data_IF_018420517107
#
_entry.id   IF_018420517107
#
_cell.length_a   1.000
_cell.length_b   1.000
_cell.length_c   1.000
_cell.angle_alpha   90.00
_cell.angle_beta   90.00
_cell.angle_gamma   90.00
#
_symmetry.space_group_name_H-M   'P 1'
#
loop_
_entity.id
_entity.type
_entity.pdbx_description
1 polymer ?
#
# COMPACT_ATOMS: atom_id res chain seq x y z
N UNK A 1 -10.98 20.05 15.33
CA UNK A 1 -11.24 20.57 14.63
C UNK A 1 -11.12 20.54 12.68
N UNK A 2 -10.67 18.70 12.44
CA UNK A 2 -10.63 18.53 11.07
C UNK A 2 -12.30 18.39 10.82
N UNK A 3 -12.44 18.02 9.72
CA UNK A 3 -13.58 18.23 8.87
C UNK A 3 -13.43 16.37 8.20
N UNK A 4 -14.34 15.99 8.14
CA UNK A 4 -14.97 14.40 7.20
C UNK A 4 -15.93 14.67 6.17
N UNK A 5 -15.68 15.04 4.73
CA UNK A 5 -16.59 14.98 3.89
C UNK A 5 -17.01 13.07 3.52
N UNK A 6 -18.30 13.33 3.07
CA UNK A 6 -18.73 12.22 2.97
C UNK A 6 -19.82 12.66 1.55
N UNK A 7 -19.85 11.48 -0.17
CA UNK A 7 -20.27 12.38 -1.29
C UNK A 7 -21.64 10.84 -1.56
N UNK A 8 -22.77 11.32 -1.66
CA UNK A 8 -23.76 10.15 -2.28
C UNK A 8 -24.09 10.50 -3.41
N UNK A 9 -24.26 9.69 -4.78
CA UNK A 9 -25.04 9.73 -5.60
C UNK A 9 -26.74 8.48 -5.70
N UNK A 10 -27.29 9.10 -6.31
CA UNK A 10 -28.96 8.79 -6.94
C UNK A 10 -29.49 9.42 -7.51
N UNK A 11 -30.31 8.62 -8.53
CA UNK A 11 -31.54 9.32 -9.52
C UNK A 11 -32.41 10.32 -8.24
N UNK A 12 -32.87 9.69 -6.96
CA UNK A 12 -33.38 10.01 -5.96
C UNK A 12 -32.69 10.73 -4.76
N UNK A 13 -33.25 12.14 -4.92
CA UNK A 13 -32.48 12.82 -3.74
C UNK A 13 -32.22 12.00 -2.52
N UNK A 14 -33.66 11.64 -1.80
CA UNK A 14 -33.98 11.11 -0.25
C UNK A 14 -32.73 9.46 -0.32
N UNK A 15 -32.91 8.62 -1.33
CA UNK A 15 -31.60 7.72 -1.38
C UNK A 15 -30.53 8.64 -1.58
N UNK A 16 -29.91 9.23 -2.75
CA UNK A 16 -28.53 10.17 -1.93
C UNK A 16 -28.25 10.19 -1.20
N UNK A 17 -29.15 11.45 -0.04
CA UNK A 17 -28.86 11.54 1.04
C UNK A 17 -28.30 10.79 1.96
N UNK A 18 -29.65 9.84 1.81
CA UNK A 18 -29.00 8.44 3.02
C UNK A 18 -28.16 8.19 3.12
N UNK A 19 -27.54 7.69 1.55
CA UNK A 19 -26.00 6.97 1.51
C UNK A 19 -25.42 7.46 1.18
N UNK A 20 -25.01 8.86 1.42
CA UNK A 20 -24.17 10.20 2.19
C UNK A 20 -23.94 9.47 3.32
N UNK A 21 -25.06 9.94 4.67
CA UNK A 21 -25.15 9.57 6.01
C UNK A 21 -25.08 8.15 6.44
N UNK A 22 -24.94 7.09 5.82
CA UNK A 22 -24.34 5.84 5.95
C UNK A 22 -22.93 5.51 5.49
N UNK A 23 -22.94 5.97 4.48
CA UNK A 23 -21.24 5.78 4.23
C UNK A 23 -20.65 6.69 5.24
N UNK A 24 -20.94 7.95 5.70
CA UNK A 24 -20.28 8.60 6.49
C UNK A 24 -19.68 8.29 7.90
N UNK A 25 -20.64 6.81 8.27
CA UNK A 25 -19.97 6.45 9.58
C UNK A 25 -19.92 4.84 9.23
N UNK A 26 -20.05 4.18 8.00
CA UNK A 26 -20.02 3.06 8.13
C UNK A 26 -18.35 2.51 8.20
N UNK A 27 -18.45 1.40 9.13
CA UNK A 27 -16.75 0.93 10.13
C UNK A 27 -16.36 1.82 10.25
N UNK A 28 -16.63 2.96 11.12
CA UNK A 28 -16.36 3.69 11.90
C UNK A 28 -16.42 4.05 13.41
N UNK A 29 -15.84 3.76 14.35
CA UNK A 29 -16.36 4.27 15.44
C UNK A 29 -16.20 5.67 15.83
N UNK A 30 -16.93 6.23 16.95
CA UNK A 30 -16.74 7.70 17.25
C UNK A 30 -15.21 8.38 17.86
N UNK A 31 -14.53 7.08 18.21
CA UNK A 31 -13.27 7.59 18.20
C UNK A 31 -12.22 7.80 17.64
N UNK A 32 -12.52 7.02 15.69
CA UNK A 32 -11.78 7.35 14.75
C UNK A 32 -12.01 8.73 14.33
N UNK A 33 -12.90 9.31 14.61
CA UNK A 33 -13.12 11.09 14.44
C UNK A 33 -12.10 12.03 15.18
N UNK A 34 -10.85 11.36 15.91
CA UNK A 34 -10.13 12.87 16.83
C UNK A 34 -9.14 12.84 15.69
N UNK A 35 -8.82 12.31 14.54
CA UNK A 35 -7.53 12.13 13.52
C UNK A 35 -8.11 13.18 12.36
N UNK A 36 -9.06 13.99 12.08
CA UNK A 36 -9.83 14.27 10.96
C UNK A 36 -8.59 15.51 10.10
N UNK A 37 -8.01 15.26 9.07
CA UNK A 37 -7.69 16.25 8.50
C UNK A 37 -8.28 17.85 8.61
N UNK A 38 -7.75 19.22 8.79
CA UNK A 38 -7.97 20.50 9.04
C UNK A 38 -8.26 21.32 7.40
N UNK A 39 -9.29 21.91 7.62
CA UNK A 39 -9.70 22.66 6.23
C UNK A 39 -8.91 23.04 5.87
N UNK A 40 -7.98 23.88 4.71
CA UNK A 40 -6.82 24.63 4.35
C UNK A 40 -7.65 26.16 3.02
N UNK A 41 -6.94 27.12 3.50
CA UNK A 41 -7.51 27.86 2.05
C UNK A 41 -6.56 27.84 0.90
N UNK A 42 -4.98 26.79 1.02
CA UNK A 42 -4.46 26.72 -0.37
C UNK A 42 -5.28 25.96 -1.34
N UNK A 43 -4.95 26.69 -1.97
CA UNK A 43 -5.82 26.04 -3.65
C UNK A 43 -5.18 24.95 -3.46
N UNK A 44 -3.93 25.23 -4.04
CA UNK A 44 -3.06 23.89 -4.61
C UNK A 44 -3.01 22.90 -3.91
N UNK A 45 -3.46 22.60 -2.45
CA UNK A 45 -3.28 21.16 -1.75
C UNK A 45 -4.55 20.54 -1.80
N UNK A 46 -5.69 21.53 -2.54
CA UNK A 46 -6.54 21.17 -2.18
C UNK A 46 -7.32 19.93 -4.17
N UNK A 47 -6.33 20.58 -4.66
CA UNK A 47 -6.53 20.40 -6.56
C UNK A 47 -5.17 19.51 -6.46
N UNK A 48 -4.14 19.45 -6.17
CA UNK A 48 -3.01 18.39 -5.64
C UNK A 48 -3.36 17.30 -5.97
N UNK A 49 -2.78 16.23 -6.68
CA UNK A 49 -3.45 14.93 -7.52
C UNK A 49 -3.75 13.56 -6.35
N UNK A 50 -2.65 13.88 -5.35
CA UNK A 50 -3.11 12.70 -4.81
C UNK A 50 -3.40 13.29 -3.12
N UNK A 51 -4.19 14.16 -3.44
CA UNK A 51 -5.70 14.69 -2.38
C UNK A 51 -6.46 14.05 -2.84
N UNK A 52 -6.57 14.06 -3.83
CA UNK A 52 -7.93 13.19 -4.13
C UNK A 52 -8.10 11.54 -4.44
N UNK A 53 -6.78 10.95 -4.23
CA UNK A 53 -6.62 9.54 -4.38
C UNK A 53 -6.80 9.39 -2.77
N UNK A 54 -6.16 10.44 -1.60
CA UNK A 54 -6.49 10.14 -0.24
C UNK A 54 -8.10 10.21 0.16
N UNK A 55 -8.58 11.19 -0.82
CA UNK A 55 -10.18 11.60 -0.96
C UNK A 55 -10.92 9.97 -0.72
N UNK A 56 -10.37 9.21 -2.03
CA UNK A 56 -10.95 7.72 -2.22
C UNK A 56 -10.77 6.93 -1.46
N UNK A 57 -9.67 6.64 -1.14
CA UNK A 57 -9.03 5.59 -0.32
C UNK A 57 -9.53 5.46 0.81
N UNK A 58 -9.73 6.51 2.05
CA UNK A 58 -10.38 6.62 3.51
C UNK A 58 -10.79 7.80 3.52
N UNK A 59 -11.35 8.64 2.65
CA UNK A 59 -11.44 10.32 2.89
C UNK A 59 -11.10 10.99 4.14
N UNK A 60 -9.59 10.71 3.78
CA UNK A 60 -8.68 11.88 4.95
C UNK A 60 -8.06 12.78 4.17
N UNK A 61 -8.39 13.27 2.79
CA UNK A 61 -8.06 14.39 2.05
C UNK A 61 -8.55 15.58 2.49
N UNK A 62 -7.29 16.75 2.08
CA UNK A 62 -8.20 17.81 3.08
C UNK A 62 -9.21 19.03 1.83
N UNK A 63 -9.73 19.18 2.80
CA UNK A 63 -10.88 20.25 2.48
C UNK A 63 -10.54 21.67 2.50
N UNK A 64 -11.34 22.33 1.50
CA UNK A 64 -11.19 23.89 1.17
C UNK A 64 -12.25 24.56 2.44
N UNK A 65 -11.68 25.42 3.18
CA UNK A 65 -12.34 26.32 3.77
C UNK A 65 -13.59 27.26 3.31
N UNK A 66 -13.31 27.13 2.07
CA UNK A 66 -14.46 27.88 1.10
C UNK A 66 -15.64 27.01 0.47
N UNK A 67 -15.25 25.75 0.98
CA UNK A 67 -16.54 24.72 0.97
C UNK A 67 -17.30 25.03 1.89
N UNK A 68 -16.89 25.59 3.30
CA UNK A 68 -18.23 25.73 4.20
C UNK A 68 -18.59 27.69 4.42
N UNK A 69 -18.46 28.10 3.16
CA UNK A 69 -18.83 29.34 3.10
C UNK A 69 -20.19 29.44 3.10
N UNK A 70 -20.58 30.87 3.67
CA UNK A 70 -22.52 30.94 3.54
C UNK A 70 -22.78 31.39 2.40
N UNK A 71 -21.64 32.04 1.54
CA UNK A 71 -22.35 32.27 0.08
C UNK A 71 -22.35 30.76 -1.12
N UNK A 72 -22.91 30.45 -1.02
CA UNK A 72 -23.23 29.06 -2.32
C UNK A 72 -22.60 29.38 -3.56
N UNK A 73 -21.68 28.72 -4.23
CA UNK A 73 -21.50 29.00 -5.69
C UNK A 73 -22.92 28.83 -6.83
N UNK A 74 -23.54 27.96 -6.34
CA UNK A 74 -24.80 26.89 -6.64
C UNK A 74 -26.06 26.83 -5.72
N UNK A 75 -27.04 27.74 -6.43
CA UNK A 75 -28.67 27.70 -5.71
C UNK A 75 -29.02 26.24 -5.74
N UNK A 76 -29.34 26.06 -4.50
CA UNK A 76 -30.16 24.24 -4.00
C UNK A 76 -31.26 24.44 -4.99
N UNK A 77 -31.00 22.84 -5.59
CA UNK A 77 -32.33 22.13 -6.28
C UNK A 77 -32.43 21.12 -5.67
N UNK A 78 -34.33 21.05 -5.44
CA UNK A 78 -34.80 19.68 -5.11
C UNK A 78 -34.92 19.12 -6.15
N UNK A 79 -33.31 18.33 -6.69
CA UNK A 79 -33.66 17.31 -8.04
C UNK A 79 -34.18 16.22 -7.63
N UNK A 80 -35.29 15.11 -9.35
CA UNK A 80 -35.54 14.28 -8.65
C UNK A 80 -35.30 13.99 -10.49
N UNK A 81 -34.44 12.75 -10.61
CA UNK A 81 -34.08 12.42 -11.67
C UNK A 81 -34.79 10.93 -11.85
N UNK A 82 -36.20 10.77 -10.96
CA UNK A 82 -37.05 9.40 -10.82
C UNK A 82 -38.35 9.24 -10.97
N UNK A 83 -39.15 11.02 -11.91
CA UNK A 83 -40.12 11.00 -11.59
C UNK A 83 -41.14 10.64 -10.69
N UNK A 84 -40.38 10.93 -9.47
CA UNK A 84 -41.69 10.75 -8.03
C UNK A 84 -41.67 9.47 -7.84
N UNK A 85 -40.62 8.40 -8.55
CA UNK A 85 -40.29 6.97 -8.34
C UNK A 85 -41.18 5.86 -9.42
N UNK A 86 -41.34 6.62 -10.34
CA UNK A 86 -42.56 5.93 -12.07
C UNK A 86 -41.08 5.82 -12.72
N UNK A 87 -40.07 5.92 -12.66
CA UNK A 87 -39.36 5.89 -13.74
C UNK A 87 -38.89 4.08 -13.55
N UNK A 88 -38.66 3.35 -14.20
CA UNK A 88 -37.47 1.82 -14.22
C UNK A 88 -36.34 2.25 -14.03
N UNK A 89 -35.92 1.45 -13.31
CA UNK A 89 -33.98 1.62 -13.39
C UNK A 89 -33.38 1.46 -15.16
N UNK A 90 -34.39 0.97 -15.64
CA UNK A 90 -33.80 1.40 -17.76
C UNK A 90 -33.93 2.41 -17.90
N UNK A 91 -35.15 3.61 -17.43
CA UNK A 91 -35.34 4.95 -17.44
C UNK A 91 -34.38 5.33 -16.97
N UNK A 92 -34.12 5.57 -15.35
CA UNK A 92 -32.96 5.45 -15.10
C UNK A 92 -31.60 5.77 -15.77
N UNK A 93 -31.20 4.70 -15.94
CA UNK A 93 -30.06 4.18 -16.42
C UNK A 93 -29.69 4.97 -17.88
N UNK A 94 -30.99 4.83 -18.59
CA UNK A 94 -31.00 5.86 -20.17
C UNK A 94 -31.00 7.23 -19.79
N UNK A 95 -31.60 7.80 -18.76
CA UNK A 95 -31.24 9.05 -18.75
C UNK A 95 -29.72 9.61 -18.32
N UNK A 96 -29.44 8.62 -16.99
CA UNK A 96 -27.85 9.15 -16.54
C UNK A 96 -26.52 8.95 -17.59
N UNK A 97 -26.95 7.95 -18.57
CA UNK A 97 -25.95 7.68 -19.67
C UNK A 97 -26.30 8.86 -20.26
N UNK A 98 -27.51 9.52 -20.98
CA UNK A 98 -27.58 10.14 -21.72
C UNK A 98 -27.41 11.94 -20.84
N UNK A 99 -27.24 11.99 -20.29
CA UNK A 99 -26.18 13.05 -19.74
C UNK A 99 -25.08 12.97 -19.74
N UNK A 100 -24.20 11.68 -20.15
CA UNK A 100 -22.93 11.74 -19.98
C UNK A 100 -22.16 11.79 -21.71
N UNK A 101 -23.57 11.26 -22.19
CA UNK A 101 -23.52 11.51 -23.90
C UNK A 101 -23.48 13.02 -24.27
N UNK A 102 -24.50 14.05 -23.46
CA UNK A 102 -24.45 15.48 -23.50
C UNK A 102 -23.63 16.26 -23.17
N UNK A 103 -22.25 15.40 -22.31
CA UNK A 103 -21.21 16.00 -22.12
C UNK A 103 -20.28 15.60 -22.81
N UNK A 104 -20.69 14.63 -23.80
CA UNK A 104 -19.05 14.23 -24.82
C UNK A 104 -18.35 13.19 -24.16
N UNK A 105 -18.72 12.16 -23.25
CA UNK A 105 -18.49 11.03 -22.52
C UNK A 105 -18.51 9.95 -22.97
N UNK A 106 -17.69 9.18 -23.48
CA UNK A 106 -17.91 7.91 -24.31
C UNK A 106 -17.90 6.80 -22.91
N UNK A 107 -18.77 5.90 -22.64
CA UNK A 107 -19.06 4.93 -21.51
C UNK A 107 -18.51 3.68 -21.98
N UNK A 108 -17.59 2.90 -21.37
CA UNK A 108 -17.66 1.63 -21.58
C UNK A 108 -17.77 0.40 -20.33
N UNK A 109 -18.92 -0.41 -20.77
CA UNK A 109 -19.62 -1.14 -19.77
C UNK A 109 -19.19 -3.02 -19.95
N UNK A 110 -18.53 -3.44 -18.74
CA UNK A 110 -18.53 -4.58 -18.88
C UNK A 110 -19.60 -5.39 -18.21
N UNK A 111 -20.34 -6.34 -18.67
CA UNK A 111 -21.15 -6.96 -17.93
C UNK A 111 -20.79 -8.26 -17.02
N UNK A 112 -21.39 -8.66 -16.03
CA UNK A 112 -20.86 -10.06 -15.12
C UNK A 112 -21.86 -10.80 -15.21
N UNK A 113 -22.16 -12.14 -15.19
CA UNK A 113 -23.43 -12.73 -14.61
C UNK A 113 -23.26 -14.51 -14.27
N UNK A 114 -22.09 -14.88 -14.12
CA UNK A 114 -21.13 -15.77 -14.18
C UNK A 114 -21.10 -16.05 -12.50
N UNK A 115 -21.94 -15.35 -11.73
CA UNK A 115 -21.85 -15.77 -10.58
C UNK A 115 -23.16 -16.01 -9.62
N UNK A 116 -24.39 -15.87 -10.61
CA UNK A 116 -25.93 -15.67 -9.91
C UNK A 116 -26.42 -14.50 -9.36
N UNK A 117 -25.23 -13.55 -9.80
CA UNK A 117 -26.01 -12.02 -9.57
C UNK A 117 -25.43 -11.54 -10.34
N UNK A 118 -26.08 -10.10 -11.35
CA UNK A 118 -25.54 -9.35 -12.32
C UNK A 118 -24.67 -8.26 -11.77
N UNK A 119 -23.35 -8.40 -11.94
CA UNK A 119 -22.60 -7.22 -11.68
C UNK A 119 -22.16 -6.12 -13.20
N UNK A 120 -21.38 -5.09 -13.13
CA UNK A 120 -21.19 -4.45 -14.22
C UNK A 120 -19.91 -3.78 -13.75
N UNK A 121 -18.73 -3.41 -14.86
CA UNK A 121 -17.69 -2.57 -14.04
C UNK A 121 -18.00 -1.56 -15.77
N UNK A 122 -17.81 -0.13 -15.01
CA UNK A 122 -18.62 0.97 -16.16
C UNK A 122 -17.19 1.96 -15.93
N UNK A 123 -16.48 2.30 -17.14
CA UNK A 123 -15.38 3.09 -17.11
C UNK A 123 -15.92 3.96 -18.13
N UNK A 124 -15.77 5.67 -17.83
CA UNK A 124 -15.95 6.37 -18.59
C UNK A 124 -14.61 7.87 -18.26
N UNK A 125 -13.65 7.18 -19.56
CA UNK A 125 -12.51 8.04 -19.37
C UNK A 125 -12.77 9.82 -19.71
N UNK A 126 -11.77 10.34 -18.31
CA UNK A 126 -11.44 11.57 -18.37
C UNK A 126 -13.12 11.76 -17.71
N UNK A 127 -13.66 11.21 -16.83
CA UNK A 127 -14.27 11.49 -15.69
C UNK A 127 -14.44 10.39 -14.45
N UNK A 128 -13.93 8.93 -14.60
CA UNK A 128 -14.25 7.69 -13.65
C UNK A 128 -12.85 7.22 -13.54
N UNK A 129 -11.84 8.30 -13.40
CA UNK A 129 -10.26 7.89 -13.44
C UNK A 129 -10.37 8.34 -11.76
N UNK A 130 -9.59 7.45 -11.10
CA UNK A 130 -9.01 7.91 -9.46
C UNK A 130 -7.69 8.10 -9.50
N UNK A 131 -6.91 7.66 -10.10
CA UNK A 131 -5.32 7.62 -10.51
C UNK A 131 -5.02 8.65 -11.82
N UNK A 132 -4.02 9.66 -11.47
CA UNK A 132 -3.62 10.44 -12.76
C UNK A 132 -2.99 8.66 -14.18
N UNK A 133 -3.16 9.63 -14.94
CA UNK A 133 -2.81 8.96 -16.26
C UNK A 133 -1.04 8.79 -15.98
N UNK A 134 -0.53 9.28 -15.70
CA UNK A 134 1.17 9.42 -15.26
C UNK A 134 1.57 8.29 -14.77
N UNK A 135 0.34 7.89 -13.91
CA UNK A 135 0.81 7.05 -12.56
C UNK A 135 1.26 5.40 -13.64
N UNK A 136 0.74 5.45 -15.14
CA UNK A 136 0.72 4.04 -15.76
C UNK A 136 1.97 3.96 -16.27
N UNK A 137 3.26 5.32 -15.59
CA UNK A 137 4.85 5.36 -16.09
C UNK A 137 5.29 5.02 -14.76
N UNK A 138 4.91 6.04 -13.85
CA UNK A 138 5.27 6.19 -12.35
C UNK A 138 5.10 5.36 -11.41
N UNK A 139 3.77 5.05 -11.55
CA UNK A 139 3.61 4.41 -9.69
C UNK A 139 2.86 2.90 -10.96
N UNK A 140 3.17 2.15 -11.62
CA UNK A 140 3.05 1.27 -12.49
C UNK A 140 3.26 -0.02 -11.56
N UNK A 141 2.16 -0.73 -11.43
CA UNK A 141 2.27 -2.07 -10.17
C UNK A 141 2.69 -3.53 -10.87
N UNK A 142 3.14 -3.20 -12.57
CA UNK A 142 4.13 -4.16 -12.92
C UNK A 142 5.49 -4.00 -12.54
N UNK A 143 6.06 -2.65 -11.95
CA UNK A 143 7.00 -2.95 -11.37
C UNK A 143 7.35 -4.29 -10.81
N UNK A 144 6.87 -4.37 -9.72
CA UNK A 144 6.34 -5.88 -9.10
C UNK A 144 7.64 -7.40 -10.13
N UNK A 145 7.33 -7.05 -11.59
CA UNK A 145 7.70 -8.27 -12.21
C UNK A 145 9.28 -8.51 -12.32
N UNK A 146 10.06 -7.25 -12.12
CA UNK A 146 11.50 -6.99 -11.78
C UNK A 146 12.21 -7.79 -10.60
N UNK A 147 11.37 -7.61 -9.68
CA UNK A 147 12.01 -8.13 -8.35
C UNK A 147 10.87 -8.89 -7.88
N UNK A 148 9.73 -10.39 -8.44
CA UNK A 148 9.34 -10.85 -7.78
C UNK A 148 9.86 -12.24 -7.22
N UNK A 149 10.68 -12.91 -8.24
CA UNK A 149 11.42 -13.82 -9.05
C UNK A 149 12.41 -14.00 -7.72
N UNK A 150 13.20 -12.66 -7.73
CA UNK A 150 14.63 -12.85 -6.87
C UNK A 150 14.20 -12.67 -5.55
N UNK A 151 13.25 -11.73 -5.48
CA UNK A 151 13.17 -11.57 -3.68
C UNK A 151 13.06 -12.82 -3.28
N UNK A 152 11.49 -13.61 -3.89
CA UNK A 152 11.10 -14.81 -3.44
C UNK A 152 12.26 -16.24 -3.71
N UNK A 153 13.53 -15.87 -4.13
CA UNK A 153 14.43 -16.71 -4.07
C UNK A 153 15.21 -15.88 -3.40
N UNK A 154 15.58 -15.44 -2.96
CA UNK A 154 16.40 -14.51 -2.13
C UNK A 154 17.95 -15.30 -1.23
N UNK A 155 17.48 -16.33 -0.53
CA UNK A 155 18.41 -17.05 -0.09
C UNK A 155 19.66 -17.76 -1.16
N UNK A 156 19.05 -18.12 -1.88
CA UNK A 156 19.57 -18.86 -3.26
C UNK A 156 20.32 -18.36 -4.13
N UNK A 157 20.43 -16.90 -4.05
CA UNK A 157 20.99 -15.24 -4.70
C UNK A 157 22.52 -16.24 -4.78
N UNK A 158 23.27 -15.94 -5.73
CA UNK A 158 24.46 -15.96 -5.34
C UNK A 158 24.94 -14.06 -5.35
N UNK A 159 26.07 -13.54 -4.92
CA UNK A 159 27.00 -12.13 -4.36
C UNK A 159 26.45 -11.60 -5.93
N UNK A 160 26.89 -11.94 -6.72
CA UNK A 160 27.00 -11.17 -8.44
C UNK A 160 24.85 -10.84 -8.53
N UNK A 161 23.99 -11.67 -8.43
CA UNK A 161 22.64 -11.72 -8.44
C UNK A 161 22.13 -10.70 -7.50
N UNK A 162 22.72 -10.80 -6.22
CA UNK A 162 22.04 -9.72 -5.34
C UNK A 162 22.82 -8.66 -5.33
N UNK A 163 23.93 -8.25 -5.88
CA UNK A 163 24.45 -6.71 -6.20
C UNK A 163 23.60 -6.28 -7.31
N UNK A 164 23.19 -6.91 -8.23
CA UNK A 164 22.57 -6.55 -9.44
C UNK A 164 20.88 -6.66 -8.86
N UNK A 165 20.52 -6.91 -7.98
CA UNK A 165 18.94 -6.82 -7.08
C UNK A 165 18.93 -5.38 -6.81
N UNK A 166 19.98 -5.38 -5.71
CA UNK A 166 20.23 -4.02 -4.81
C UNK A 166 20.09 -2.99 -6.05
N UNK A 167 21.01 -2.87 -6.91
CA UNK A 167 21.44 -1.68 -7.77
C UNK A 167 20.28 -1.43 -8.43
N UNK A 168 19.30 -2.31 -8.78
CA UNK A 168 17.86 -1.92 -9.41
C UNK A 168 16.94 -1.58 -8.47
N UNK A 169 16.94 -1.72 -6.93
CA UNK A 169 16.10 -1.21 -6.39
C UNK A 169 16.48 -0.24 -6.16
N UNK A 170 17.97 0.37 -6.12
CA UNK A 170 18.47 2.14 -5.95
C UNK A 170 17.81 2.84 -7.27
N UNK A 171 18.12 2.00 -8.27
CA UNK A 171 18.07 2.82 -9.70
C UNK A 171 16.35 2.74 -9.81
N UNK A 172 15.18 2.39 -9.09
CA UNK A 172 14.16 2.07 -9.19
C UNK A 172 13.47 3.61 -8.69
N UNK A 173 14.53 4.01 -7.83
CA UNK A 173 13.34 5.64 -6.58
C UNK A 173 12.27 5.32 -6.34
N UNK A 174 11.92 3.93 -5.65
CA UNK A 174 11.43 3.45 -5.14
C UNK A 174 11.25 3.82 -3.25
N UNK A 175 10.26 4.00 -2.64
CA UNK A 175 10.24 4.79 -1.40
C UNK A 175 10.62 3.62 -0.65
N UNK A 176 11.22 3.94 0.16
CA UNK A 176 12.17 2.93 0.91
C UNK A 176 10.84 1.98 2.02
N UNK A 177 10.05 2.75 2.45
CA UNK A 177 9.15 2.69 3.45
C UNK A 177 7.99 1.34 2.41
N UNK A 178 8.04 1.22 0.99
CA UNK A 178 7.03 0.41 0.37
C UNK A 178 7.05 -0.69 1.61
N UNK A 179 5.70 -1.66 1.57
CA UNK A 179 6.25 -3.12 2.11
C UNK A 179 6.50 -3.97 0.79
N UNK A 180 7.43 -4.89 0.80
CA UNK A 180 7.92 -6.09 0.42
C UNK A 180 7.03 -6.93 -0.45
N UNK A 181 5.69 -7.09 0.82
CA UNK A 181 4.13 -8.04 -0.08
C UNK A 181 3.54 -6.61 -1.29
N UNK A 182 3.51 -5.73 -0.53
CA UNK A 182 2.92 -4.72 -1.45
C UNK A 182 3.44 -4.84 -3.12
N UNK A 183 4.80 -4.74 -3.36
CA UNK A 183 5.88 -3.87 -4.05
C UNK A 183 5.86 -5.71 -5.14
N UNK A 184 5.70 -6.90 -4.27
CA UNK A 184 5.81 -8.33 -5.53
C UNK A 184 4.54 -8.72 -5.57
N UNK A 185 3.40 -8.37 -4.47
CA UNK A 185 1.93 -8.33 -4.85
C UNK A 185 2.13 -10.10 -4.30
N UNK A 186 2.38 -10.36 -3.32
CA UNK A 186 2.41 -11.78 -2.60
C UNK A 186 2.06 -11.47 -1.79
N UNK A 187 1.42 -12.33 -0.91
CA UNK A 187 1.13 -12.28 0.77
C UNK A 187 0.92 -12.89 2.42
N UNK A 188 1.27 -11.81 2.84
CA UNK A 188 2.61 -12.81 3.77
C UNK A 188 1.55 -12.47 5.49
N UNK A 189 1.87 -13.64 6.07
CA UNK A 189 1.34 -12.96 7.57
C UNK A 189 1.80 -11.98 8.25
N UNK A 190 1.13 -10.75 8.53
CA UNK A 190 1.48 -9.58 9.05
C UNK A 190 2.21 -9.25 10.24
N UNK A 191 2.59 -10.62 11.22
CA UNK A 191 3.05 -10.49 12.42
C UNK A 191 4.22 -11.69 11.61
N UNK A 192 4.40 -11.76 10.96
CA UNK A 192 6.33 -12.36 10.52
C UNK A 192 7.10 -11.34 9.84
N UNK A 193 8.38 -11.29 10.04
CA UNK A 193 9.48 -10.51 9.47
C UNK A 193 9.28 -10.30 8.19
N UNK A 194 9.10 -11.32 6.92
CA UNK A 194 8.28 -11.05 5.35
C UNK A 194 6.93 -10.30 5.22
N UNK A 195 6.03 -10.36 6.17
CA UNK A 195 5.02 -9.72 5.76
C UNK A 195 5.33 -8.06 6.58
N UNK A 196 5.96 -7.72 6.97
CA UNK A 196 6.51 -6.29 7.63
C UNK A 196 7.59 -5.73 7.40
N UNK A 197 8.25 -6.63 5.65
CA UNK A 197 9.35 -6.01 5.29
C UNK A 197 9.19 -5.23 4.50
N UNK A 198 10.17 -3.80 4.31
CA UNK A 198 9.91 -2.76 3.59
C UNK A 198 11.57 -3.03 2.81
N UNK A 199 11.56 -2.25 1.57
CA UNK A 199 12.51 -2.05 0.36
C UNK A 199 13.96 -1.19 1.54
N UNK A 200 13.53 -0.89 2.11
CA UNK A 200 14.80 -0.50 2.88
C UNK A 200 15.40 -1.54 3.65
N UNK A 201 14.89 -1.96 4.55
CA UNK A 201 15.19 -3.65 5.73
C UNK A 201 15.76 -4.56 4.44
N UNK A 202 15.29 -4.69 3.41
CA UNK A 202 15.46 -5.79 1.58
C UNK A 202 16.89 -5.50 1.88
N UNK A 203 16.97 -4.19 1.60
CA UNK A 203 18.13 -3.37 1.20
C UNK A 203 19.50 -3.79 1.99
N UNK A 204 18.97 -3.20 3.18
CA UNK A 204 20.19 -3.43 4.28
C UNK A 204 20.52 -4.80 4.50
N UNK A 205 19.44 -5.43 4.65
CA UNK A 205 20.06 -7.18 4.45
C UNK A 205 20.38 -7.81 3.48
N UNK A 206 20.56 -7.04 2.47
CA UNK A 206 21.35 -7.45 1.06
C UNK A 206 22.67 -7.09 1.51
N UNK A 207 22.81 -5.85 1.81
CA UNK A 207 24.32 -5.18 1.71
C UNK A 207 24.95 -5.71 2.82
N UNK A 208 24.81 -6.31 3.93
CA UNK A 208 25.00 -7.35 4.97
C UNK A 208 25.53 -8.73 4.27
N UNK A 209 24.84 -9.08 3.91
CA UNK A 209 25.35 -10.29 2.44
C UNK A 209 25.94 -10.39 1.87
N UNK A 210 26.51 -8.59 1.26
CA UNK A 210 27.65 -8.69 0.58
C UNK A 210 28.52 -8.04 1.18
N UNK A 211 28.67 -8.01 2.36
CA UNK A 211 29.83 -7.23 3.13
C UNK A 211 29.83 -5.74 2.56
N UNK A 212 29.17 -5.34 2.63
CA UNK A 212 28.97 -3.89 2.39
C UNK A 212 28.52 -3.62 3.09
N UNK A 213 29.44 -2.57 4.56
CA UNK A 213 29.43 -2.36 5.92
C UNK A 213 28.74 -1.16 6.03
N UNK A 214 29.53 -0.53 5.47
CA UNK A 214 29.21 1.35 5.40
C UNK A 214 27.57 1.67 4.97
N UNK A 215 27.28 1.05 3.47
CA UNK A 215 26.13 1.21 3.12
C UNK A 215 24.79 0.31 4.16
N UNK A 216 25.14 -0.65 4.50
CA UNK A 216 24.42 -1.29 5.37
C UNK A 216 23.75 -0.44 6.85
N UNK A 217 25.04 -0.03 7.44
CA UNK A 217 25.25 1.30 8.84
C UNK A 217 24.25 1.98 8.14
N UNK A 218 24.19 3.16 7.05
CA UNK A 218 23.49 4.58 6.63
C UNK A 218 22.18 3.69 6.63
N UNK A 219 21.67 2.52 5.75
CA UNK A 219 20.62 1.99 5.82
C UNK A 219 19.60 1.49 7.69
N UNK A 220 20.50 1.05 8.53
CA UNK A 220 20.26 1.06 9.50
C UNK A 220 19.77 2.21 10.22
N UNK A 221 20.72 3.11 10.66
CA UNK A 221 20.58 4.85 10.98
C UNK A 221 19.02 4.62 10.50
N UNK A 222 18.66 5.06 9.34
CA UNK A 222 17.87 5.19 8.69
C UNK A 222 16.43 4.00 9.19
N UNK A 223 16.93 3.12 9.08
CA UNK A 223 16.16 2.25 9.95
C UNK A 223 15.23 2.56 11.55
N UNK A 224 16.14 2.94 11.64
CA UNK A 224 16.03 3.06 13.57
C UNK A 224 14.80 4.60 13.38
N UNK A 225 15.17 5.79 12.11
CA UNK A 225 14.49 6.85 12.81
C UNK A 225 13.24 6.58 12.61
N UNK A 226 12.50 5.61 12.39
CA UNK A 226 11.08 5.43 11.86
C UNK A 226 10.42 5.05 12.85
N UNK A 227 9.26 5.18 13.10
CA UNK A 227 8.82 4.31 15.19
C UNK A 227 8.40 3.36 15.00
N UNK A 228 7.74 2.69 13.85
CA UNK A 228 6.31 1.61 13.16
C UNK A 228 6.92 0.72 13.54
N UNK A 229 7.75 0.40 13.73
CA UNK A 229 8.35 -1.23 14.17
C UNK A 229 8.16 -2.18 15.51
N UNK A 230 8.47 -3.27 15.75
CA UNK A 230 8.16 -4.03 16.56
C UNK A 230 9.40 -3.49 17.70
N UNK A 231 8.95 -3.57 19.13
CA UNK A 231 10.32 -3.65 19.75
C UNK A 231 11.58 -4.45 20.01
N UNK A 232 10.96 -6.04 19.92
CA UNK A 232 12.31 -6.70 19.46
C UNK A 232 12.87 -6.57 18.19
N UNK A 233 12.47 -6.02 16.77
CA UNK A 233 13.20 -5.49 15.72
C UNK A 233 13.51 -4.06 16.04
N UNK A 234 13.20 -3.54 16.46
CA UNK A 234 14.13 -2.09 17.15
C UNK A 234 15.75 -2.56 17.26
N UNK A 235 15.37 -3.49 18.85
CA UNK A 235 16.80 -4.10 19.29
C UNK A 235 17.37 -4.85 18.47
N UNK A 236 16.83 -5.25 17.52
CA UNK A 236 18.05 -5.97 16.83
C UNK A 236 18.49 -4.89 16.08
N UNK A 237 17.90 -4.00 15.45
CA UNK A 237 18.82 -3.10 14.90
C UNK A 237 19.51 -1.78 15.55
N UNK A 238 19.17 -1.25 16.74
CA UNK A 238 19.92 -0.49 17.68
C UNK A 238 21.51 -1.57 17.96
N UNK A 239 21.05 -3.38 18.18
CA UNK A 239 22.31 -3.66 18.33
C UNK A 239 22.99 -3.91 17.02
N UNK A 240 22.51 -4.16 15.98
CA UNK A 240 23.05 -3.71 14.44
C UNK A 240 24.07 -2.59 14.30
N UNK A 241 23.43 -1.49 14.32
CA UNK A 241 24.28 0.02 14.56
C UNK A 241 25.01 0.20 15.66
N UNK A 242 25.02 -0.47 16.45
CA UNK A 242 26.43 -0.10 17.59
C UNK A 242 27.60 -1.41 16.80
N UNK A 243 26.83 -2.40 16.52
CA UNK A 243 28.36 -3.29 16.36
C UNK A 243 28.83 -3.36 14.81
N UNK A 244 27.91 -2.02 13.81
CA UNK A 244 28.52 -2.08 12.52
C UNK A 244 29.49 -0.54 13.05
N UNK A 245 29.03 0.24 13.59
CA UNK A 245 29.99 1.29 14.57
C UNK A 245 31.09 0.85 14.75
N UNK A 246 31.81 -0.16 15.58
CA UNK A 246 32.56 -0.57 16.30
C UNK A 246 33.35 -1.37 15.24
N UNK A 247 32.22 -2.25 14.38
CA UNK A 247 33.52 -2.85 13.07
C UNK A 247 33.83 -2.10 11.69
N UNK A 248 33.76 -0.46 11.26
CA UNK A 248 33.93 -0.21 10.83
C UNK A 248 34.91 1.15 11.18
N UNK A 249 34.76 1.30 12.49
CA UNK A 249 36.14 2.03 13.28
C UNK A 249 36.90 1.34 13.63
N UNK A 250 38.41 2.02 12.85
CA UNK A 250 39.71 1.70 12.99
C UNK A 250 40.21 1.43 14.25
N UNK A 251 39.91 2.64 15.35
CA UNK A 251 39.92 2.46 16.31
C UNK A 251 39.58 1.70 17.60
N UNK A 252 38.49 0.58 17.17
CA UNK A 252 37.78 0.37 18.03
C UNK A 252 37.89 -1.75 17.63
N UNK A 253 38.15 -2.50 18.65
CA UNK A 253 38.29 -3.44 18.91
C UNK A 253 36.97 -4.23 19.36
N UNK A 254 35.78 -5.10 18.52
CA UNK A 254 34.66 -5.77 18.63
C UNK A 254 34.85 -6.39 19.81
N UNK A 255 36.05 -7.39 20.30
CA UNK A 255 36.11 -7.91 21.60
C UNK A 255 36.16 -7.38 23.22
N UNK A 256 36.47 -5.69 22.79
CA UNK A 256 35.97 -4.83 24.28
C UNK A 256 34.71 -4.57 24.07
N UNK A 257 34.03 -4.71 23.29
CA UNK A 257 32.61 -4.30 23.60
C UNK A 257 31.77 -5.38 23.73
N UNK A 258 31.90 -6.35 22.42
CA UNK A 258 31.11 -7.82 22.69
C UNK A 258 30.45 -7.99 23.82
N UNK A 259 31.06 -8.07 25.20
CA UNK A 259 30.68 -8.78 26.55
C UNK A 259 29.20 -7.27 27.02
N UNK A 260 29.65 -6.27 26.77
CA UNK A 260 28.61 -5.39 27.22
C UNK A 260 27.35 -5.19 26.17
N UNK A 261 27.58 -5.43 24.90
CA UNK A 261 26.86 -5.72 24.02
C UNK A 261 25.44 -6.52 24.04
N UNK A 262 26.51 -7.65 24.42
CA UNK A 262 25.65 -9.12 25.13
C UNK A 262 24.98 -8.83 26.26
N UNK A 263 25.42 -8.08 27.15
CA UNK A 263 24.72 -7.76 28.29
C UNK A 263 23.38 -6.95 28.14
N UNK A 264 23.31 -5.98 27.27
CA UNK A 264 22.36 -5.05 26.57
C UNK A 264 21.32 -5.34 26.10
N UNK A 265 21.84 -6.64 25.14
CA UNK A 265 20.90 -6.66 24.06
C UNK A 265 20.54 -8.35 23.58
N UNK A 266 21.18 -8.99 24.72
CA UNK A 266 21.43 -10.52 24.91
C UNK A 266 21.80 -11.17 23.73
N UNK A 267 22.46 -12.21 24.29
CA UNK A 267 23.17 -13.94 23.47
C UNK A 267 22.97 -14.12 22.21
N UNK A 268 21.24 -14.28 22.34
CA UNK A 268 21.05 -14.66 20.72
C UNK A 268 21.06 -13.55 19.77
N UNK A 269 20.17 -12.26 19.90
CA UNK A 269 20.32 -11.36 19.22
C UNK A 269 21.87 -10.77 18.73
N UNK A 270 23.07 -10.57 19.84
CA UNK A 270 24.30 -10.70 19.44
C UNK A 270 24.73 -11.35 18.36
N UNK A 271 24.59 -13.10 18.54
CA UNK A 271 24.90 -13.91 17.41
C UNK A 271 24.34 -14.30 16.52
N UNK A 272 23.40 -13.40 16.20
CA UNK A 272 22.50 -12.79 14.95
C UNK A 272 22.89 -11.81 14.13
N UNK A 273 23.38 -10.65 15.15
CA UNK A 273 24.10 -9.56 14.44
C UNK A 273 26.00 -9.66 14.34
N UNK A 274 26.68 -10.18 14.98
CA UNK A 274 27.43 -10.44 14.86
C UNK A 274 28.26 -11.64 13.49
N UNK A 275 26.96 -12.73 13.55
CA UNK A 275 27.36 -13.52 12.19
C UNK A 275 26.78 -13.00 10.93
N UNK A 276 26.14 -11.64 11.19
CA UNK A 276 25.64 -11.23 9.86
C UNK A 276 26.59 -9.92 9.39
N UNK A 277 27.15 -9.60 10.20
CA UNK A 277 28.26 -9.20 10.26
C UNK A 277 29.83 -9.54 9.10
N UNK A 278 29.89 -10.92 9.85
CA UNK A 278 30.88 -11.98 9.65
C UNK A 278 30.06 -13.13 8.64
N UNK A 279 28.94 -12.38 7.26
CA UNK A 279 28.47 -13.02 6.23
C UNK A 279 27.91 -13.95 6.54
N UNK A 280 27.80 -14.95 7.79
CA UNK A 280 28.03 -16.18 8.53
C UNK A 280 26.03 -16.60 8.43
N UNK A 281 25.37 -15.33 8.84
CA UNK A 281 23.95 -15.51 9.07
C UNK A 281 23.81 -14.52 7.71
N UNK A 282 22.83 -14.95 6.68
CA UNK A 282 22.43 -14.45 5.56
C UNK A 282 20.94 -14.13 6.05
N UNK A 283 20.04 -12.48 5.73
CA UNK A 283 18.68 -12.44 5.97
C UNK A 283 18.05 -12.52 7.23
N UNK A 284 18.76 -12.60 8.58
CA UNK A 284 17.63 -13.06 9.65
C UNK A 284 16.90 -12.63 10.07
N UNK A 285 16.09 -13.63 10.59
CA UNK A 285 14.75 -13.78 10.79
C UNK A 285 13.21 -13.88 9.23
N UNK A 286 14.43 -14.23 7.74
CA UNK A 286 13.51 -14.39 6.79
C UNK A 286 13.72 -15.71 6.26
N UNK A 287 12.71 -16.04 6.48
CA UNK A 287 12.73 -18.07 6.03
C UNK A 287 12.61 -18.15 4.59
N UNK A 288 13.25 -18.84 4.22
CA UNK A 288 13.68 -19.39 2.64
C UNK A 288 12.10 -19.52 2.13
N UNK A 289 12.19 -19.21 0.93
CA UNK A 289 10.80 -18.70 0.50
C UNK A 289 11.05 -19.40 -1.21
N UNK A 290 9.65 -19.47 -2.18
CA UNK A 290 10.01 -19.72 -3.73
C UNK A 290 8.99 -18.93 -4.62
N UNK A 291 8.93 -18.91 -6.36
CA UNK A 291 8.12 -19.14 -7.12
C UNK A 291 6.74 -19.99 -6.63
N UNK A 292 7.12 -21.43 -6.08
CA UNK A 292 6.26 -22.22 -5.72
C UNK A 292 5.07 -21.60 -4.77
N UNK A 293 5.60 -20.75 -3.59
CA UNK A 293 4.48 -19.90 -2.78
C UNK A 293 4.25 -20.54 -1.59
N UNK A 294 5.19 -21.76 -1.18
CA UNK A 294 4.74 -23.18 -0.40
C UNK A 294 5.11 -22.06 1.20
N UNK A 295 4.39 -22.47 2.45
CA UNK A 295 4.04 -22.25 3.12
C UNK A 295 3.52 -21.00 3.31
N UNK A 296 3.06 -19.93 2.03
CA UNK A 296 2.66 -18.86 2.55
C UNK A 296 1.10 -18.80 2.58
N UNK A 297 0.55 -19.68 4.11
CA UNK A 297 -1.12 -20.09 3.70
C UNK A 297 -2.05 -18.82 3.41
N UNK A 298 -1.76 -17.80 3.93
CA UNK A 298 -2.70 -16.54 3.48
C UNK A 298 -2.78 -16.36 2.28
N UNK A 299 -1.47 -15.88 1.01
CA UNK A 299 -1.35 -16.17 -0.06
C UNK A 299 -2.27 -17.27 -0.95
N UNK A 300 -1.86 -18.40 -0.38
CA UNK A 300 -2.59 -19.62 -1.08
C UNK A 300 -3.80 -19.88 -0.67
N UNK A 301 -4.75 -19.38 0.27
CA UNK A 301 -6.30 -19.45 0.33
C UNK A 301 -6.60 -18.29 -0.43
N UNK A 302 -6.06 -17.16 -1.03
CA UNK A 302 -6.41 -16.37 -2.49
C UNK A 302 -6.47 -17.03 -3.73
N UNK A 303 -4.92 -17.50 -4.27
CA UNK A 303 -5.28 -18.38 -4.81
C UNK A 303 -6.32 -19.90 -5.16
N UNK A 304 -6.82 -20.08 -3.82
CA UNK A 304 -7.94 -21.34 -3.68
C UNK A 304 -9.31 -20.28 -3.80
N UNK A 305 -9.80 -18.99 -3.32
CA UNK A 305 -10.80 -18.54 -3.67
C UNK A 305 -10.80 -17.74 -5.31
N UNK A 306 -9.83 -17.30 -5.81
CA UNK A 306 -9.38 -17.23 -7.55
C UNK A 306 -10.17 -18.69 -8.01
N UNK A 307 -9.74 -19.59 -7.68
CA UNK A 307 -9.75 -20.99 -8.22
C UNK A 307 -10.95 -21.17 -7.86
N UNK A 308 -12.04 -21.08 -7.51
CA UNK A 308 -13.48 -20.61 -7.08
C UNK A 308 -14.19 -20.30 -8.35
N UNK A 309 -13.73 -18.84 -8.22
CA UNK A 309 -14.37 -18.39 -9.21
C UNK A 309 -13.83 -18.32 -10.74
N UNK A 310 -12.96 -19.20 -10.93
CA UNK A 310 -12.40 -19.61 -12.44
C UNK A 310 -13.13 -20.39 -13.01
N UNK A 311 -13.07 -21.59 -11.80
CA UNK A 311 -14.39 -22.96 -11.96
C UNK A 311 -15.99 -22.14 -12.52
N UNK A 312 -16.34 -21.94 -11.37
CA UNK A 312 -17.48 -20.71 -12.20
C UNK A 312 -17.59 -19.98 -13.50
N UNK A 313 -16.61 -19.15 -13.99
CA UNK A 313 -16.92 -19.25 -15.57
C UNK A 313 -16.67 -19.90 -16.28
N UNK A 314 -15.67 -20.84 -16.10
CA UNK A 314 -15.72 -21.83 -16.87
C UNK A 314 -16.94 -22.62 -16.99
N UNK A 315 -18.10 -23.06 -15.82
CA UNK A 315 -19.14 -23.71 -15.80
C UNK A 315 -20.00 -22.45 -16.87
N UNK A 316 -19.91 -21.10 -16.27
CA UNK A 316 -20.73 -20.47 -17.20
C UNK A 316 -20.96 -20.56 -19.06
N UNK A 317 -19.58 -20.38 -19.26
CA UNK A 317 -18.93 -20.16 -20.57
C UNK A 317 -19.17 -21.51 -21.06
N UNK A 318 -19.62 -22.72 -20.76
CA UNK A 318 -19.78 -23.86 -21.32
C UNK A 318 -18.68 -25.03 -21.25
#
# INVERSE_FOLDING_TARGET
>A
GGVFASFGAHPNFEVALERTLTELLQGRSFEGLNDLARPTFSSHAVTEPNNSVEHFIDSSGVMSWRFFSAKADYDFVEWDFTDGGKNSNAQEAELLFGMLEDMGKEVYMAVFEHLGATACRILVPDYSEVYPIDDLIWDNTNKALFFREDILNLHRLTQTELKAMVERLEESELDHYIDIKTLIGVEFDENTVWGQLTILELKLLIYLALNQLDEALELVEEFLQFNDNTVERELFYQAMNAALEVALDDDLDMDDYEPNLRRMFGDERMDAVLGSIAGSVRFYGLTPTSMQLEGLDKHLRLLDSLKKLHTARARFAG
#
